data_IF_631564720096
#
_entry.id   IF_631564720096
#
_cell.length_a   1.000
_cell.length_b   1.000
_cell.length_c   1.000
_cell.angle_alpha   90.00
_cell.angle_beta   90.00
_cell.angle_gamma   90.00
#
_symmetry.space_group_name_H-M   'P 1'
#
loop_
_entity.id
_entity.type
_entity.pdbx_description
1 polymer ?
#
# COMPACT_ATOMS: atom_id res chain seq x y z
N UNK A 1 -36.23 35.43 36.20
CA UNK A 1 -36.13 33.70 35.31
C UNK A 1 -35.54 32.85 36.05
N UNK A 2 -36.04 32.06 36.66
CA UNK A 2 -34.97 30.73 37.36
C UNK A 2 -34.55 30.09 36.33
N UNK A 3 -33.51 29.77 36.26
CA UNK A 3 -32.08 29.19 35.43
C UNK A 3 -32.33 27.89 35.86
N UNK A 4 -32.83 26.98 34.69
CA UNK A 4 -33.17 25.45 34.69
C UNK A 4 -31.50 25.06 35.16
N UNK A 5 -30.76 24.69 35.89
CA UNK A 5 -29.76 24.01 35.46
C UNK A 5 -30.31 22.16 35.30
N UNK A 6 -29.53 22.24 34.39
CA UNK A 6 -29.54 20.79 33.49
C UNK A 6 -28.81 20.11 34.10
N UNK A 7 -29.16 19.11 34.74
CA UNK A 7 -28.19 17.90 35.77
C UNK A 7 -27.71 17.07 34.74
N UNK A 8 -26.50 16.16 35.10
CA UNK A 8 -26.26 14.91 34.47
C UNK A 8 -27.36 13.83 34.20
N UNK A 9 -27.97 13.88 35.13
CA UNK A 9 -29.29 12.95 35.77
C UNK A 9 -30.08 12.81 34.69
N UNK A 10 -30.52 13.68 33.96
CA UNK A 10 -31.50 14.55 33.22
C UNK A 10 -31.23 13.71 31.70
N UNK A 11 -30.10 14.31 31.17
CA UNK A 11 -29.38 13.96 30.24
C UNK A 11 -29.30 12.04 29.87
N UNK A 12 -29.22 11.43 31.27
CA UNK A 12 -29.06 9.71 31.14
C UNK A 12 -30.41 9.29 30.97
N UNK A 13 -31.78 10.15 31.87
CA UNK A 13 -33.29 9.49 31.52
C UNK A 13 -33.46 9.81 29.89
N UNK A 14 -33.13 10.97 29.25
CA UNK A 14 -33.22 11.36 28.06
C UNK A 14 -32.93 10.46 26.96
N UNK A 15 -31.51 9.82 27.01
CA UNK A 15 -31.12 8.87 26.44
C UNK A 15 -31.61 7.06 27.00
N UNK A 16 -32.04 7.04 27.80
CA UNK A 16 -32.37 6.07 28.54
C UNK A 16 -34.07 5.66 27.53
N UNK A 17 -35.16 7.28 27.79
CA UNK A 17 -36.13 7.40 26.91
C UNK A 17 -36.45 7.25 25.46
N UNK A 18 -35.02 7.35 24.98
CA UNK A 18 -34.67 7.32 23.31
C UNK A 18 -33.91 6.39 22.75
N UNK A 19 -33.87 5.26 23.71
CA UNK A 19 -33.18 3.66 23.19
C UNK A 19 -33.41 3.50 22.13
N UNK A 20 -34.83 3.44 21.59
CA UNK A 20 -35.15 2.59 20.10
C UNK A 20 -34.49 3.26 19.45
N UNK A 21 -34.30 4.69 19.33
CA UNK A 21 -33.95 5.47 18.21
C UNK A 21 -32.16 5.24 17.89
N UNK A 22 -31.78 5.44 19.12
CA UNK A 22 -30.34 4.86 19.18
C UNK A 22 -29.57 3.73 18.94
N UNK A 23 -30.73 2.98 19.32
CA UNK A 23 -30.53 1.13 18.59
C UNK A 23 -30.65 0.72 17.12
N UNK A 24 -31.87 1.82 16.87
CA UNK A 24 -32.29 1.38 15.23
C UNK A 24 -30.57 2.68 14.55
N UNK A 25 -30.25 3.70 14.74
CA UNK A 25 -29.02 4.16 13.76
C UNK A 25 -28.30 3.62 14.21
N UNK A 26 -27.69 2.60 15.36
CA UNK A 26 -26.47 1.86 15.55
C UNK A 26 -26.92 0.79 14.78
N UNK A 27 -27.62 -0.35 14.56
CA UNK A 27 -27.86 -1.04 13.37
C UNK A 27 -27.85 -0.96 12.13
N UNK A 28 -28.50 0.52 11.18
CA UNK A 28 -28.05 0.61 10.10
C UNK A 28 -26.86 0.77 9.97
N UNK A 29 -26.18 1.72 10.77
CA UNK A 29 -24.47 1.57 10.86
C UNK A 29 -24.32 0.21 10.82
N UNK A 30 -24.12 -0.35 11.40
CA UNK A 30 -23.74 -2.03 11.53
C UNK A 30 -24.06 -2.67 9.95
N UNK A 31 -24.90 -2.77 9.65
CA UNK A 31 -25.67 -3.27 9.07
C UNK A 31 -25.42 -2.36 6.91
N UNK A 32 -24.65 -0.94 7.09
CA UNK A 32 -24.21 -0.23 6.07
C UNK A 32 -22.60 -1.03 6.02
N UNK A 33 -21.78 -0.86 6.80
CA UNK A 33 -20.92 -1.43 6.93
C UNK A 33 -20.40 -2.96 6.74
N UNK A 34 -21.22 -3.68 7.04
CA UNK A 34 -21.10 -5.50 6.83
C UNK A 34 -21.50 -5.26 5.48
N UNK A 35 -22.78 -4.65 4.60
CA UNK A 35 -22.53 -4.44 2.99
C UNK A 35 -21.48 -4.38 2.49
N UNK A 36 -20.91 -2.94 2.94
CA UNK A 36 -20.00 -2.35 2.27
C UNK A 36 -18.90 -3.23 2.35
N UNK A 37 -18.58 -3.85 3.54
CA UNK A 37 -16.98 -5.34 3.64
C UNK A 37 -17.94 -6.42 2.82
N UNK A 38 -18.89 -6.75 2.45
CA UNK A 38 -19.04 -7.63 1.20
C UNK A 38 -19.09 -7.31 0.23
N UNK A 39 -19.01 -6.40 -0.68
CA UNK A 39 -18.55 -5.58 -1.66
C UNK A 39 -17.53 -5.30 -2.29
N UNK A 40 -16.76 -4.78 -1.62
CA UNK A 40 -15.41 -4.50 -1.18
C UNK A 40 -14.53 -5.67 -1.92
N UNK A 41 -13.48 -5.49 -3.09
CA UNK A 41 -12.85 -6.75 -3.83
C UNK A 41 -11.62 -7.06 -2.98
N UNK A 42 -11.42 -8.28 -2.61
CA UNK A 42 -10.13 -8.61 -1.69
C UNK A 42 -9.06 -8.17 -2.61
N UNK A 43 -8.09 -7.38 -1.52
CA UNK A 43 -6.71 -6.88 -2.14
C UNK A 43 -5.68 -8.14 -1.90
N UNK A 44 -5.21 -8.87 -2.96
CA UNK A 44 -4.09 -9.33 -2.62
C UNK A 44 -2.59 -8.44 -2.76
N UNK A 45 -2.06 -8.35 -2.07
CA UNK A 45 -0.27 -8.10 -1.61
C UNK A 45 0.90 -9.15 -1.83
N UNK A 46 1.80 -8.86 -2.39
CA UNK A 46 2.72 -9.41 -2.82
C UNK A 46 4.07 -8.21 -2.43
N UNK A 47 4.86 -8.98 -1.44
CA UNK A 47 5.86 -8.15 -1.49
C UNK A 47 7.30 -9.13 -1.97
N UNK A 48 8.30 -8.46 -2.60
CA UNK A 48 9.91 -8.73 -2.62
C UNK A 48 10.90 -7.84 -2.30
N UNK A 49 11.71 -8.44 -1.98
CA UNK A 49 13.17 -7.54 -0.96
C UNK A 49 14.08 -7.93 -2.10
N UNK A 50 14.75 -7.17 -2.67
CA UNK A 50 16.03 -7.12 -3.20
C UNK A 50 16.87 -5.97 -2.87
N UNK A 51 18.28 -6.67 -2.82
CA UNK A 51 19.22 -6.81 -1.88
C UNK A 51 20.51 -6.06 -3.40
N UNK A 52 20.75 -4.96 -2.98
CA UNK A 52 21.56 -4.22 -4.04
C UNK A 52 23.07 -4.37 -3.83
N UNK A 53 23.93 -5.23 -5.07
CA UNK A 53 25.33 -5.06 -4.97
C UNK A 53 26.47 -4.18 -4.65
N UNK A 54 26.99 -5.01 -3.90
CA UNK A 54 27.94 -3.98 -3.21
C UNK A 54 29.57 -4.13 -4.21
N UNK A 55 29.96 -3.06 -4.98
CA UNK A 55 31.73 -2.88 -5.42
C UNK A 55 32.45 -2.89 -4.52
N UNK A 56 33.15 -3.32 -4.24
CA UNK A 56 34.91 -3.02 -3.43
C UNK A 56 35.26 -1.40 -3.70
N UNK A 57 35.49 -0.59 -3.43
CA UNK A 57 36.34 0.71 -4.04
C UNK A 57 37.61 0.09 -3.57
N UNK A 58 38.25 -0.06 -4.57
CA UNK A 58 40.03 -0.45 -4.91
C UNK A 58 40.81 0.92 -3.82
N UNK A 59 40.32 2.02 -3.98
CA UNK A 59 41.36 2.97 -3.25
C UNK A 59 40.74 2.89 -1.67
N UNK A 60 39.53 2.35 -0.68
CA UNK A 60 39.12 2.98 0.61
C UNK A 60 38.72 1.46 1.18
N UNK A 61 38.99 0.49 0.15
CA UNK A 61 38.63 -0.88 0.52
C UNK A 61 37.19 -0.94 0.93
N UNK A 62 36.32 -0.29 1.10
CA UNK A 62 35.16 0.11 1.29
C UNK A 62 34.00 -0.46 0.91
N UNK A 63 33.02 -1.14 0.74
CA UNK A 63 31.93 -2.13 0.08
C UNK A 63 30.84 -1.04 -0.16
N UNK A 64 30.74 -0.17 -1.03
CA UNK A 64 29.90 0.59 -1.28
C UNK A 64 28.83 0.05 -2.08
N UNK A 65 27.31 0.61 -2.31
CA UNK A 65 26.29 -0.49 -3.04
C UNK A 65 26.80 0.59 -4.18
N UNK A 66 26.33 -0.27 -5.37
CA UNK A 66 26.63 -0.29 -7.08
C UNK A 66 25.48 1.03 -7.45
N UNK A 67 23.89 1.41 -6.74
CA UNK A 67 23.18 1.99 -6.60
C UNK A 67 22.76 2.66 -5.50
N UNK A 68 22.42 3.47 -5.04
CA UNK A 68 21.47 4.18 -3.81
C UNK A 68 20.22 3.27 -3.82
N UNK A 69 19.76 2.46 -2.61
CA UNK A 69 18.35 2.24 -2.98
C UNK A 69 17.16 3.39 -2.86
N UNK A 70 17.88 4.32 -2.35
CA UNK A 70 16.43 5.87 -3.31
C UNK A 70 16.49 5.78 -4.64
N UNK A 71 17.55 5.94 -5.45
CA UNK A 71 17.77 6.07 -6.84
C UNK A 71 16.96 5.03 -7.57
N UNK A 72 16.99 4.20 -7.19
CA UNK A 72 16.84 2.60 -7.48
C UNK A 72 15.34 2.12 -7.23
N UNK A 73 14.89 3.05 -6.08
CA UNK A 73 13.26 2.75 -5.92
C UNK A 73 12.77 3.90 -6.71
N UNK A 74 13.15 5.23 -6.78
CA UNK A 74 12.58 6.43 -7.88
C UNK A 74 12.80 5.99 -9.32
N UNK A 75 13.52 5.38 -9.51
CA UNK A 75 13.69 4.86 -10.80
C UNK A 75 12.64 3.63 -11.07
N UNK A 76 12.48 2.95 -10.43
CA UNK A 76 11.17 1.80 -10.45
C UNK A 76 9.90 2.21 -10.09
N UNK A 77 9.54 3.14 -9.69
CA UNK A 77 8.11 4.32 -9.62
C UNK A 77 8.23 5.18 -10.82
N UNK A 78 9.42 4.99 -11.61
CA UNK A 78 9.22 5.97 -12.78
C UNK A 78 8.61 5.32 -14.05
N UNK A 79 7.44 6.25 -14.07
CA UNK A 79 6.39 6.31 -15.35
C UNK A 79 6.85 5.16 -16.84
N UNK A 80 8.05 5.24 -17.03
CA UNK A 80 8.65 4.69 -18.03
C UNK A 80 8.54 3.02 -17.92
N UNK A 81 9.08 2.94 -16.20
CA UNK A 81 8.78 1.24 -16.07
C UNK A 81 7.71 0.82 -16.10
N UNK A 82 6.77 1.71 -15.24
CA UNK A 82 5.63 1.38 -15.08
C UNK A 82 4.40 1.07 -16.37
N UNK A 83 4.42 1.80 -17.28
CA UNK A 83 4.17 1.88 -18.48
C UNK A 83 4.74 0.40 -19.69
N UNK A 84 5.62 0.38 -19.21
CA UNK A 84 6.34 -1.13 -20.32
C UNK A 84 5.59 -1.81 -19.70
N UNK A 85 5.99 -2.30 -18.40
CA UNK A 85 5.09 -3.15 -17.34
C UNK A 85 3.51 -3.36 -17.58
N UNK A 86 3.17 -2.38 -18.01
CA UNK A 86 1.52 -2.57 -18.12
C UNK A 86 1.18 -3.20 -19.73
N UNK A 87 1.77 -2.71 -20.33
CA UNK A 87 2.05 -2.97 -21.89
C UNK A 87 2.39 -4.06 -22.25
N UNK A 88 3.49 -5.01 -21.03
CA UNK A 88 4.24 -6.33 -21.27
C UNK A 88 2.92 -7.13 -21.02
N UNK A 89 2.61 -6.69 -19.90
CA UNK A 89 1.38 -7.90 -18.91
C UNK A 89 -0.06 -7.82 -19.41
N UNK A 90 -0.12 -7.06 -20.19
CA UNK A 90 -1.36 -6.14 -20.47
C UNK A 90 -2.36 -6.33 -19.71
N UNK A 91 -1.69 -5.19 -18.62
CA UNK A 91 -2.50 -5.02 -17.48
C UNK A 91 -3.99 -3.97 -17.90
N UNK A 92 -5.11 -4.34 -17.14
CA UNK A 92 -6.24 -3.60 -17.37
C UNK A 92 -5.95 -2.09 -16.35
N UNK A 93 -4.96 -1.46 -16.24
CA UNK A 93 -4.86 -0.70 -15.28
C UNK A 93 -4.11 0.52 -16.38
N UNK A 94 -4.88 1.76 -16.08
CA UNK A 94 -4.10 3.13 -16.37
C UNK A 94 -3.17 3.20 -15.34
N UNK A 95 -1.63 4.37 -16.16
CA UNK A 95 -0.28 3.99 -15.33
C UNK A 95 -0.82 4.77 -13.98
N UNK A 96 -1.71 5.86 -13.96
CA UNK A 96 -2.16 6.55 -13.26
C UNK A 96 -3.10 5.29 -11.75
N UNK A 97 -3.67 4.40 -11.70
CA UNK A 97 -4.26 3.03 -11.00
C UNK A 97 -2.96 2.65 -10.96
N UNK A 98 -2.09 1.98 -12.08
CA UNK A 98 -1.25 0.99 -11.32
C UNK A 98 -0.07 1.61 -10.62
N UNK A 99 0.00 3.49 -10.58
CA UNK A 99 0.86 4.08 -9.27
C UNK A 99 0.62 3.87 -7.95
N UNK A 100 -0.58 4.06 -8.06
CA UNK A 100 -1.57 3.94 -6.50
C UNK A 100 -1.13 1.92 -6.13
N UNK A 101 -0.98 0.95 -7.17
CA UNK A 101 -0.92 -0.21 -6.29
C UNK A 101 0.44 -0.34 -6.00
N UNK A 102 1.35 -0.39 -7.24
CA UNK A 102 3.25 -0.23 -6.71
C UNK A 102 3.20 0.96 -6.55
N UNK A 103 4.63 -0.12 -4.87
CA UNK A 103 4.91 1.19 -4.28
C UNK A 103 6.10 0.46 -4.27
N UNK A 104 8.00 1.36 -4.17
CA UNK A 104 9.25 1.09 -4.23
C UNK A 104 9.37 1.88 -2.85
N UNK A 105 9.92 1.08 -2.17
CA UNK A 105 10.24 1.51 -1.30
C UNK A 105 11.88 1.45 -0.35
N UNK A 106 13.10 2.07 -0.01
CA UNK A 106 14.10 1.32 0.42
C UNK A 106 13.62 1.35 1.81
N UNK A 107 14.36 -0.24 2.30
CA UNK A 107 14.00 -0.31 3.88
C UNK A 107 14.93 0.40 4.54
N UNK A 108 13.87 1.22 5.18
CA UNK A 108 14.75 1.80 6.72
C UNK A 108 15.71 1.29 7.44
N UNK A 109 17.00 1.66 7.38
CA UNK A 109 18.02 1.03 8.04
C UNK A 109 18.76 0.09 7.33
N UNK A 110 18.81 -0.03 6.18
CA UNK A 110 19.42 -1.19 5.28
C UNK A 110 20.27 -0.03 4.01
N UNK A 111 20.67 0.14 3.82
CA UNK A 111 21.22 1.40 2.35
C UNK A 111 21.27 0.46 1.05
N UNK A 112 21.41 -0.60 1.64
CA UNK A 112 21.22 -1.79 0.23
C UNK A 112 20.24 -3.01 0.04
N UNK A 113 18.90 -2.69 0.38
CA UNK A 113 17.47 -3.24 0.96
C UNK A 113 16.47 -2.21 -0.24
N UNK A 114 15.86 -3.00 -1.25
CA UNK A 114 14.23 -2.23 -1.89
C UNK A 114 13.60 -3.11 -1.12
N UNK A 115 12.44 -2.23 -1.16
CA UNK A 115 10.87 -3.57 -1.07
C UNK A 115 10.19 -2.90 -1.97
N UNK A 116 10.13 -3.95 -2.90
CA UNK A 116 8.79 -3.98 -3.98
C UNK A 116 7.48 -4.30 -3.54
N UNK A 117 6.10 -3.49 -3.34
CA UNK A 117 5.19 -4.27 -2.71
C UNK A 117 4.00 -3.62 -4.11
N UNK A 118 3.47 -4.49 -4.35
CA UNK A 118 1.97 -4.62 -5.34
C UNK A 118 0.94 -5.32 -4.54
N UNK A 119 0.12 -4.46 -5.32
CA UNK A 119 -1.72 -4.22 -4.66
C UNK A 119 -2.49 -4.88 -5.64
N UNK A 120 -3.19 -5.66 -6.17
CA UNK A 120 -4.07 -5.91 -6.97
C UNK A 120 -5.01 -6.75 -6.14
N UNK A 121 -6.44 -7.17 -7.50
CA UNK A 121 -7.55 -7.63 -7.11
C UNK A 121 -7.73 -9.12 -7.07
N UNK A 122 -6.32 -9.77 -7.78
CA UNK A 122 -6.50 -10.79 -8.46
C UNK A 122 -4.81 -11.45 -8.06
N UNK A 123 -4.82 -12.83 -7.55
CA UNK A 123 -3.88 -13.09 -6.46
C UNK A 123 -2.85 -13.09 -7.60
N UNK A 124 -3.06 -14.21 -9.01
CA UNK A 124 -2.04 -14.48 -9.77
C UNK A 124 -1.71 -13.04 -10.50
N UNK A 125 -2.49 -12.35 -10.63
CA UNK A 125 -1.83 -11.06 -11.28
C UNK A 125 -0.57 -10.11 -10.47
N UNK A 126 -0.90 -10.12 -9.14
CA UNK A 126 -0.48 -9.36 -8.11
C UNK A 126 1.54 -10.44 -8.11
N UNK A 127 1.19 -11.67 -7.96
CA UNK A 127 2.62 -12.38 -7.75
C UNK A 127 3.09 -12.11 -9.22
N UNK A 128 2.63 -12.17 -10.95
CA UNK A 128 3.16 -12.33 -11.96
C UNK A 128 4.00 -10.69 -12.10
N UNK A 129 3.13 -9.86 -11.50
CA UNK A 129 3.20 -8.39 -11.51
C UNK A 129 4.72 -7.70 -11.12
N UNK A 130 5.03 -8.86 -9.41
CA UNK A 130 5.87 -8.58 -8.62
C UNK A 130 7.13 -9.22 -9.04
N UNK A 131 7.29 -10.24 -9.61
CA UNK A 131 8.25 -11.00 -10.49
C UNK A 131 8.38 -10.54 -11.31
N UNK A 132 7.80 -9.48 -12.42
CA UNK A 132 8.29 -9.16 -13.88
C UNK A 132 8.82 -8.00 -13.11
N UNK A 133 8.28 -7.64 -12.10
CA UNK A 133 9.50 -6.09 -11.66
C UNK A 133 10.39 -6.53 -10.95
N UNK A 134 10.74 -7.53 -10.36
CA UNK A 134 11.86 -7.80 -9.48
C UNK A 134 12.92 -7.93 -10.95
N UNK A 135 12.23 -8.89 -11.43
CA UNK A 135 13.39 -9.64 -12.92
C UNK A 135 13.90 -8.64 -13.74
N UNK A 136 12.95 -7.74 -14.00
CA UNK A 136 13.34 -6.32 -14.59
C UNK A 136 14.55 -5.56 -14.00
N UNK A 137 14.31 -5.62 -12.59
CA UNK A 137 15.88 -4.91 -11.82
C UNK A 137 17.15 -5.49 -12.13
N UNK A 138 16.83 -6.89 -11.95
CA UNK A 138 17.72 -8.11 -12.24
C UNK A 138 18.58 -8.56 -13.25
N UNK A 139 17.64 -8.36 -14.55
CA UNK A 139 18.28 -8.05 -15.61
C UNK A 139 19.36 -7.14 -16.35
N UNK A 140 18.49 -5.63 -15.68
CA UNK A 140 19.76 -4.55 -16.36
C UNK A 140 20.99 -4.99 -15.63
N UNK A 141 21.39 -5.24 -14.04
CA UNK A 141 22.30 -5.70 -13.65
C UNK A 141 23.85 -7.00 -14.57
N UNK A 142 23.29 -7.29 -15.11
CA UNK A 142 23.68 -8.36 -16.24
C UNK A 142 24.25 -7.95 -17.25
N UNK A 143 24.63 -6.62 -17.85
CA UNK A 143 25.26 -6.14 -19.04
C UNK A 143 26.23 -5.58 -17.97
#
# INVERSE_FOLDING_TARGET
>A
MEEQEVTLRDYIKLIKKRKKIILLVFFIGVAATAVISFILPPVYRVTATIKIGKIVDLSTFEKDPIESAVAASERLEGSQILSETIEDLKLPFTLKEFRKKVSVEPIRDTKDLIQIRVETNDRRQTLDTADYLANKLLERHKQ
#
